data_IF_737807856566
#
_entry.id   IF_737807856566
#
_cell.length_a   1.000
_cell.length_b   1.000
_cell.length_c   1.000
_cell.angle_alpha   90.00
_cell.angle_beta   90.00
_cell.angle_gamma   90.00
#
_symmetry.space_group_name_H-M   'P 1'
#
loop_
_entity.id
_entity.type
_entity.pdbx_description
1 polymer ?
#
# COMPACT_ATOMS: atom_id res chain seq x y z
N UNK A 1 1.44 -19.68 21.78
CA UNK A 1 2.15 -18.79 20.36
C UNK A 1 1.87 -18.77 19.93
N UNK A 2 1.10 -17.51 18.94
CA UNK A 2 0.13 -17.25 18.39
C UNK A 2 1.16 -17.37 17.02
N UNK A 3 0.87 -18.21 16.08
CA UNK A 3 1.88 -18.12 14.71
C UNK A 3 1.86 -17.05 13.78
N UNK A 4 0.30 -16.98 13.81
CA UNK A 4 0.45 -15.92 12.54
C UNK A 4 1.22 -14.52 13.25
N UNK A 5 0.87 -14.36 14.44
CA UNK A 5 2.05 -12.72 14.83
C UNK A 5 3.06 -13.00 14.86
N UNK A 6 3.57 -14.62 15.50
CA UNK A 6 5.38 -14.63 14.54
C UNK A 6 5.52 -14.36 12.99
N UNK A 7 5.05 -14.70 12.51
CA UNK A 7 5.33 -14.56 10.96
C UNK A 7 5.10 -12.85 10.58
N UNK A 8 3.72 -12.41 10.79
CA UNK A 8 3.94 -10.90 10.86
C UNK A 8 4.57 -9.90 11.67
N UNK A 9 5.80 -10.66 12.68
CA UNK A 9 6.70 -9.63 13.36
C UNK A 9 7.89 -10.19 12.08
N UNK A 10 8.49 -11.46 11.79
CA UNK A 10 9.19 -11.67 11.23
C UNK A 10 9.55 -10.71 9.91
N UNK A 11 8.15 -10.72 8.96
CA UNK A 11 7.79 -10.01 7.69
C UNK A 11 8.26 -8.67 8.09
N UNK A 12 7.44 -8.09 8.86
CA UNK A 12 7.95 -6.35 9.83
C UNK A 12 8.82 -5.95 9.31
N UNK A 13 10.08 -7.06 10.63
CA UNK A 13 11.24 -6.70 10.55
C UNK A 13 12.55 -7.05 9.57
N UNK A 14 11.73 -7.62 8.18
CA UNK A 14 12.55 -8.20 7.17
C UNK A 14 12.33 -7.25 6.52
N UNK A 15 11.30 -6.54 6.39
CA UNK A 15 11.10 -5.23 5.31
C UNK A 15 11.35 -4.20 5.71
N UNK A 16 11.39 -3.97 7.15
CA UNK A 16 12.31 -2.68 8.05
C UNK A 16 14.10 -2.79 7.41
N UNK A 17 14.11 -3.98 7.53
CA UNK A 17 15.93 -4.33 7.35
C UNK A 17 16.32 -4.51 5.96
N UNK A 18 15.46 -4.26 5.22
CA UNK A 18 16.11 -4.78 3.68
C UNK A 18 16.52 -3.41 3.12
N UNK A 19 17.55 -2.87 3.39
CA UNK A 19 18.19 -1.94 3.02
C UNK A 19 17.40 -1.29 1.21
N UNK A 20 17.27 -2.04 0.09
CA UNK A 20 17.40 -1.61 -1.22
C UNK A 20 15.94 -1.36 -1.04
N UNK A 21 14.58 -2.63 -0.78
CA UNK A 21 13.40 -2.13 -0.43
C UNK A 21 12.99 -0.59 -0.15
N UNK A 22 13.58 -0.67 1.32
CA UNK A 22 13.78 0.68 2.14
C UNK A 22 14.07 1.70 1.26
N UNK A 23 15.29 1.73 0.71
CA UNK A 23 15.74 3.04 0.03
C UNK A 23 14.84 3.15 -0.76
N UNK A 24 14.57 2.47 -2.04
CA UNK A 24 12.84 2.71 -2.78
C UNK A 24 11.58 3.51 -2.17
N UNK A 25 11.30 2.50 -0.89
CA UNK A 25 10.05 3.25 -0.18
C UNK A 25 10.43 4.70 0.06
N UNK A 26 11.48 4.81 0.86
CA UNK A 26 11.90 5.84 1.02
C UNK A 26 12.42 7.30 0.39
N UNK A 27 12.95 7.01 -1.05
CA UNK A 27 12.55 8.26 -1.97
C UNK A 27 11.57 7.78 -2.55
N UNK A 28 10.39 7.18 -2.85
CA UNK A 28 9.00 7.67 -3.42
C UNK A 28 7.99 8.34 -2.08
N UNK A 29 8.36 7.65 -0.76
CA UNK A 29 7.65 8.37 0.49
C UNK A 29 8.21 9.63 0.64
N UNK A 30 9.12 10.21 0.47
CA UNK A 30 9.68 11.63 0.11
C UNK A 30 9.74 12.51 -1.01
N UNK A 31 10.06 12.04 -2.02
CA UNK A 31 10.65 13.00 -3.39
C UNK A 31 8.96 13.12 -3.58
N UNK A 32 7.72 11.84 -3.83
CA UNK A 32 6.56 12.42 -4.82
C UNK A 32 5.62 13.29 -3.86
N UNK A 33 5.72 12.77 -2.59
CA UNK A 33 4.73 13.84 -1.67
C UNK A 33 4.91 15.92 -1.49
N UNK A 34 6.55 15.98 -1.83
CA UNK A 34 7.09 17.12 -1.62
C UNK A 34 6.92 17.74 -3.25
N UNK A 35 6.86 16.81 -4.27
CA UNK A 35 7.01 17.40 -5.69
C UNK A 35 5.54 17.64 -6.11
N UNK A 36 4.14 16.85 -5.42
CA UNK A 36 2.92 17.18 -5.57
C UNK A 36 2.63 18.03 -4.60
N UNK A 37 2.84 18.53 -3.33
CA UNK A 37 2.66 19.64 -2.28
C UNK A 37 3.09 20.90 -3.06
N UNK A 38 3.46 20.55 -3.55
CA UNK A 38 4.30 22.35 -4.41
C UNK A 38 3.73 22.60 -5.78
N UNK A 39 3.36 21.57 -6.27
CA UNK A 39 2.96 21.34 -7.42
C UNK A 39 1.31 22.02 -7.35
N UNK A 40 0.67 21.82 -6.00
CA UNK A 40 -0.91 22.40 -5.25
C UNK A 40 -0.79 23.46 -4.69
N UNK A 41 0.12 24.15 -3.63
CA UNK A 41 0.31 25.21 -3.42
C UNK A 41 0.24 25.95 -4.26
N UNK A 42 0.84 26.27 -5.62
CA UNK A 42 1.23 26.88 -6.83
C UNK A 42 -0.28 27.17 -7.50
N UNK A 43 -1.41 26.41 -7.44
CA UNK A 43 -2.59 26.21 -7.99
C UNK A 43 -3.55 26.49 -6.86
N UNK A 44 -3.19 26.40 -5.84
CA UNK A 44 -4.91 26.40 -4.87
C UNK A 44 -5.44 27.83 -5.31
N UNK A 45 -6.63 28.22 -6.22
CA UNK A 45 -7.63 29.09 -5.74
C UNK A 45 -8.39 29.25 -4.75
N UNK A 46 -9.05 28.15 -3.77
CA UNK A 46 -9.66 28.43 -2.92
C UNK A 46 -9.32 27.85 -1.28
N UNK A 47 -9.93 27.78 -0.46
CA UNK A 47 -9.37 27.42 0.83
C UNK A 47 -8.12 26.35 1.21
N UNK A 48 -7.01 26.72 1.00
CA UNK A 48 -5.86 25.95 0.88
C UNK A 48 -6.01 24.38 2.39
N UNK A 49 -6.77 24.87 3.45
CA UNK A 49 -7.30 23.58 4.35
C UNK A 49 -8.17 22.13 3.39
N UNK A 50 -9.24 22.95 2.89
CA UNK A 50 -9.73 21.59 2.12
C UNK A 50 -9.08 21.32 1.21
N UNK A 51 -8.49 22.12 0.26
CA UNK A 51 -7.87 21.44 -0.89
C UNK A 51 -6.87 20.70 -0.06
N UNK A 52 -6.01 21.29 0.39
CA UNK A 52 -4.66 20.23 1.33
C UNK A 52 -5.19 18.69 1.44
N UNK A 53 -6.59 18.53 2.41
CA UNK A 53 -7.15 17.76 2.71
C UNK A 53 -7.59 16.56 1.82
N UNK A 54 -8.40 16.93 0.72
CA UNK A 54 -8.89 16.34 -0.33
C UNK A 54 -7.44 15.86 -1.43
N UNK A 55 -6.33 16.26 -1.21
CA UNK A 55 -5.21 16.05 -1.70
C UNK A 55 -4.43 14.81 -1.04
N UNK A 56 -4.94 15.09 0.42
CA UNK A 56 -3.90 14.12 1.13
C UNK A 56 -4.51 12.89 1.45
N UNK A 57 -6.10 12.95 1.00
CA UNK A 57 -7.11 11.80 1.03
C UNK A 57 -6.85 10.95 -0.51
N UNK A 58 -6.68 11.52 -1.27
CA UNK A 58 -6.20 11.10 -2.82
C UNK A 58 -4.70 10.18 -3.09
N UNK A 59 -3.90 10.92 -2.67
CA UNK A 59 -2.67 10.39 -2.98
C UNK A 59 -2.24 9.21 -1.34
N UNK A 60 -2.67 9.93 -0.25
CA UNK A 60 -2.36 8.47 0.58
C UNK A 60 -2.71 7.74 0.41
N UNK A 61 -4.00 7.18 -0.27
CA UNK A 61 -4.71 5.72 -0.68
C UNK A 61 -3.43 4.68 -1.99
N UNK A 62 -3.24 5.90 -2.84
CA UNK A 62 -2.85 5.70 -4.22
C UNK A 62 -0.74 4.61 -3.41
N UNK A 63 -0.31 6.12 -2.53
CA UNK A 63 1.01 5.47 -2.21
C UNK A 63 0.66 3.94 -1.17
N UNK A 64 -0.54 4.07 -0.52
CA UNK A 64 -0.78 2.62 0.67
C UNK A 64 -0.97 1.45 -0.62
N UNK A 65 -1.44 1.69 -2.04
CA UNK A 65 -1.58 0.61 -2.73
C UNK A 65 -0.01 0.25 -3.24
N UNK A 66 0.67 1.50 -3.43
CA UNK A 66 2.15 1.68 -3.98
C UNK A 66 2.91 0.63 -3.03
N UNK A 67 3.10 1.09 -1.73
CA UNK A 67 3.60 0.75 -0.80
C UNK A 67 3.63 -0.88 -0.41
N UNK A 68 2.74 -1.21 -0.22
CA UNK A 68 2.15 -2.54 -0.12
C UNK A 68 2.67 -3.43 -1.60
N UNK A 69 2.57 -2.95 -3.25
CA UNK A 69 2.83 -3.61 -3.94
C UNK A 69 4.84 -3.72 -3.85
N UNK A 70 5.50 -2.82 -3.32
CA UNK A 70 6.77 -2.49 -3.13
C UNK A 70 7.15 -3.71 -2.33
N UNK A 71 6.60 -3.51 -0.80
CA UNK A 71 7.19 -4.40 -0.21
C UNK A 71 6.24 -6.22 0.03
N UNK A 72 5.24 -6.34 -1.05
CA UNK A 72 5.21 -7.90 -0.93
C UNK A 72 6.10 -8.49 -2.23
N UNK A 73 6.08 -7.33 -3.43
CA UNK A 73 7.22 -8.44 -4.25
C UNK A 73 8.43 -8.27 -3.48
N UNK A 74 8.91 -7.83 -2.34
CA UNK A 74 10.36 -8.07 -1.59
C UNK A 74 9.91 -9.78 -0.75
N UNK A 75 8.55 -9.93 -0.10
CA UNK A 75 8.45 -10.86 0.32
C UNK A 75 7.45 -12.19 0.15
N UNK A 76 6.97 -11.85 -1.21
CA UNK A 76 6.54 -13.07 -1.59
C UNK A 76 7.43 -13.24 -3.56
N UNK A 77 7.60 -12.53 -4.03
CA UNK A 77 8.51 -12.84 -5.16
C UNK A 77 10.16 -13.09 -5.00
N UNK A 78 10.54 -12.23 -4.09
CA UNK A 78 12.04 -12.37 -4.43
C UNK A 78 11.82 -13.84 -2.99
N UNK A 79 11.77 -14.12 -2.33
CA UNK A 79 11.34 -15.94 -1.43
C UNK A 79 11.08 -16.53 -2.84
N UNK A 80 9.98 -16.41 -3.34
CA UNK A 80 9.96 -17.26 -4.31
C UNK A 80 10.98 -17.67 -5.48
N UNK A 81 11.46 -16.45 -5.83
CA UNK A 81 12.49 -16.06 -6.81
C UNK A 81 14.12 -17.35 -6.17
N UNK A 82 14.31 -17.01 -5.27
CA UNK A 82 15.12 -17.66 -4.17
C UNK A 82 14.99 -18.83 -3.55
N UNK A 83 13.53 -19.43 -4.37
CA UNK A 83 13.49 -20.90 -3.28
C UNK A 83 13.32 -21.00 -2.33
N UNK A 84 13.31 -19.85 -1.23
CA UNK A 84 13.45 -20.01 0.14
C UNK A 84 11.99 -20.00 1.02
N UNK A 85 11.01 -19.51 -0.31
CA UNK A 85 9.60 -20.23 0.37
C UNK A 85 8.96 -21.95 0.77
N UNK A 86 10.25 -22.60 -0.15
CA UNK A 86 9.89 -23.89 -0.27
C UNK A 86 9.79 -24.08 2.03
N UNK A 87 10.80 -23.95 2.32
CA UNK A 87 11.34 -23.82 3.23
C UNK A 87 9.79 -23.76 4.34
N UNK A 88 9.26 -22.27 4.25
CA UNK A 88 8.02 -22.12 4.85
C UNK A 88 6.91 -22.82 5.14
N UNK A 89 6.87 -23.62 3.60
CA UNK A 89 5.59 -24.55 3.05
C UNK A 89 5.93 -26.01 3.85
N UNK A 90 7.02 -26.53 4.02
CA UNK A 90 7.12 -27.55 4.99
C UNK A 90 7.19 -27.33 6.61
N UNK A 91 6.73 -25.95 6.83
CA UNK A 91 6.04 -26.20 8.10
C UNK A 91 4.62 -26.68 8.73
N UNK A 92 4.61 -26.84 9.60
CA UNK A 92 3.17 -27.23 9.86
C UNK A 92 1.83 -25.98 10.34
N UNK A 93 2.22 -24.92 9.46
CA UNK A 93 1.31 -24.05 9.15
C UNK A 93 0.25 -24.07 7.61
N UNK A 94 -0.84 -24.05 8.19
CA UNK A 94 -1.50 -23.48 6.98
C UNK A 94 -1.04 -22.61 5.76
N UNK A 95 -1.47 -23.07 4.71
CA UNK A 95 -0.89 -21.46 3.85
C UNK A 95 -1.58 -20.56 3.85
N UNK A 96 -2.83 -20.36 4.80
CA UNK A 96 -3.66 -19.15 4.54
C UNK A 96 -2.77 -18.78 5.79
N UNK A 97 -2.74 -19.20 6.86
CA UNK A 97 -2.15 -18.47 7.92
C UNK A 97 -0.58 -17.75 7.61
N UNK A 98 0.21 -18.84 6.84
CA UNK A 98 1.25 -18.06 6.23
C UNK A 98 0.87 -16.88 5.14
N UNK A 99 0.12 -16.87 4.67
CA UNK A 99 -0.30 -16.01 3.65
C UNK A 99 -1.18 -14.21 4.44
N UNK A 100 -1.79 -14.83 5.50
CA UNK A 100 -2.64 -13.72 6.26
C UNK A 100 -1.55 -13.24 7.28
N UNK A 101 -0.35 -14.26 8.18
CA UNK A 101 0.64 -13.27 8.78
C UNK A 101 1.82 -12.46 7.39
N UNK A 102 1.96 -13.17 6.14
CA UNK A 102 2.98 -11.92 5.53
C UNK A 102 2.23 -10.93 5.62
N UNK A 103 1.04 -11.03 5.29
CA UNK A 103 0.64 -9.82 4.48
C UNK A 103 0.06 -8.70 5.68
N UNK A 104 0.11 -8.96 6.99
CA UNK A 104 -0.30 -8.04 8.41
C UNK A 104 1.57 -7.59 8.55
N UNK A 105 2.25 -8.35 8.20
CA UNK A 105 3.41 -8.11 8.56
C UNK A 105 4.23 -6.98 7.24
N UNK A 106 3.85 -7.12 5.96
CA UNK A 106 4.13 -6.39 4.56
C UNK A 106 3.14 -4.88 4.71
N UNK A 107 1.71 -5.22 5.08
CA UNK A 107 0.95 -3.97 5.33
C UNK A 107 1.53 -2.81 6.23
N UNK A 108 1.33 -3.19 7.65
CA UNK A 108 2.53 -2.89 8.42
C UNK A 108 3.14 -1.87 8.38
N UNK A 109 3.94 -2.16 7.57
CA UNK A 109 5.35 -1.84 6.91
C UNK A 109 4.89 -0.29 6.12
N UNK A 110 4.69 -1.26 4.64
CA UNK A 110 3.51 -0.36 3.96
C UNK A 110 3.18 0.79 4.34
N UNK A 111 1.85 0.40 5.80
CA UNK A 111 1.25 1.87 6.28
C UNK A 111 2.14 2.56 6.87
N UNK A 112 2.87 2.42 7.98
CA UNK A 112 4.30 3.16 7.93
C UNK A 112 4.62 4.24 7.40
N UNK A 113 5.10 3.50 6.04
CA UNK A 113 6.07 4.45 4.76
C UNK A 113 4.80 5.80 4.46
N UNK A 114 3.43 5.08 4.23
CA UNK A 114 2.58 5.98 4.41
C UNK A 114 2.24 6.61 4.94
N UNK A 115 2.24 7.08 6.22
CA UNK A 115 2.35 7.59 7.48
C UNK A 115 3.09 8.81 7.12
N UNK A 116 4.41 8.31 6.68
CA UNK A 116 5.52 8.74 6.56
C UNK A 116 5.42 9.86 5.48
N UNK A 117 5.17 9.79 4.46
CA UNK A 117 4.50 10.19 3.15
C UNK A 117 3.73 11.50 3.73
N UNK A 118 2.74 11.45 4.42
CA UNK A 118 1.56 12.38 4.73
C UNK A 118 2.12 13.41 5.86
N UNK A 119 2.89 13.08 6.88
CA UNK A 119 3.70 13.76 7.41
C UNK A 119 4.95 14.77 6.33
N UNK A 120 5.13 13.66 5.84
CA UNK A 120 5.89 14.77 5.36
C UNK A 120 5.41 16.11 3.95
N UNK A 121 4.23 15.35 3.55
CA UNK A 121 3.11 16.29 2.53
C UNK A 121 2.74 17.42 3.82
N UNK A 122 2.22 17.11 4.69
CA UNK A 122 1.79 18.14 6.39
C UNK A 122 3.02 19.80 6.03
N UNK A 123 3.92 18.82 6.42
CA UNK A 123 5.36 19.54 6.85
C UNK A 123 5.31 20.56 6.04
N UNK A 124 5.46 19.93 4.82
CA UNK A 124 5.78 21.22 3.39
C UNK A 124 4.30 21.96 3.03
N UNK A 125 3.49 21.33 3.63
CA UNK A 125 2.07 22.40 2.74
C UNK A 125 2.08 23.57 4.45
N UNK A 126 2.65 23.17 5.43
CA UNK A 126 2.68 24.10 6.86
C UNK A 126 3.92 25.16 6.51
N UNK A 127 5.06 24.76 6.00
CA UNK A 127 6.29 25.26 5.61
C UNK A 127 6.51 26.38 4.65
N UNK A 128 5.76 26.03 3.65
CA UNK A 128 5.50 26.35 2.59
C UNK A 128 3.57 28.05 2.24
N UNK A 129 3.25 27.69 3.26
CA UNK A 129 1.92 28.03 3.43
C UNK A 129 2.15 29.44 4.34
N UNK A 130 1.54 30.85 3.73
CA UNK A 130 1.27 31.89 4.11
C UNK A 130 0.74 32.19 4.76
N UNK A 131 -0.52 31.52 4.83
CA UNK A 131 -1.76 30.98 5.93
C UNK A 131 -1.96 29.99 6.67
N UNK A 132 -2.62 29.77 7.89
CA UNK A 132 -2.39 28.72 9.26
C UNK A 132 -3.49 27.78 8.25
N UNK A 133 -3.35 26.82 7.60
CA UNK A 133 -3.60 25.17 7.57
C UNK A 133 -4.57 25.28 9.03
N UNK A 134 -6.01 24.71 8.54
CA UNK A 134 -6.91 23.71 9.79
C UNK A 134 -6.79 22.24 8.79
N UNK A 135 -7.11 21.32 9.31
CA UNK A 135 -6.99 19.45 8.70
C UNK A 135 -8.21 19.29 9.18
N UNK A 136 -9.36 18.76 8.44
CA UNK A 136 -10.39 18.04 9.14
C UNK A 136 -10.48 17.68 9.72
N UNK A 137 -10.88 16.79 10.81
CA UNK A 137 -11.22 15.83 11.87
C UNK A 137 -11.07 14.45 10.99
N UNK A 138 -12.33 14.46 9.67
CA UNK A 138 -12.63 13.13 8.68
C UNK A 138 -10.98 12.57 8.42
N UNK A 139 -10.17 13.31 7.94
CA UNK A 139 -8.52 12.97 7.55
C UNK A 139 -8.13 12.04 8.57
N UNK A 140 -8.06 12.25 9.85
CA UNK A 140 -7.52 11.40 10.38
C UNK A 140 -8.56 9.96 10.40
N UNK A 141 -9.71 9.94 10.30
CA UNK A 141 -10.22 8.56 10.42
C UNK A 141 -10.00 8.09 9.33
N UNK A 142 -9.68 8.91 7.88
CA UNK A 142 -9.18 8.54 6.61
C UNK A 142 -7.98 7.59 6.60
N UNK A 143 -6.62 8.23 7.64
CA UNK A 143 -5.60 7.87 7.99
C UNK A 143 -5.61 6.56 8.45
N UNK A 144 -6.52 6.61 9.39
CA UNK A 144 -6.29 4.93 11.07
C UNK A 144 -6.79 4.14 9.91
N UNK A 145 -8.41 3.92 9.77
CA UNK A 145 -8.91 3.18 9.14
C UNK A 145 -9.13 2.95 7.45
N UNK A 146 -8.69 3.76 6.70
CA UNK A 146 -8.87 3.45 4.95
C UNK A 146 -7.57 3.11 4.89
N UNK A 147 -6.61 3.68 4.82
CA UNK A 147 -5.29 3.24 4.73
C UNK A 147 -4.61 2.11 5.00
N UNK A 148 -4.79 1.24 6.13
CA UNK A 148 -4.30 0.17 6.56
C UNK A 148 -4.71 -0.74 5.84
N UNK A 149 -6.14 -0.98 5.59
CA UNK A 149 -6.87 -1.66 4.73
C UNK A 149 -6.88 -1.61 3.41
N UNK A 150 -6.42 -0.39 2.48
CA UNK A 150 -5.67 -0.34 1.41
C UNK A 150 -4.43 -1.27 0.92
N UNK A 151 -3.73 -1.24 2.47
CA UNK A 151 -2.23 -1.45 2.39
C UNK A 151 -2.21 -2.99 2.44
N UNK A 152 -3.30 -3.19 3.08
CA UNK A 152 -3.49 -5.30 3.80
C UNK A 152 -4.36 -5.88 2.01
N UNK A 153 -4.80 -5.00 1.66
CA UNK A 153 -5.52 -5.70 0.30
C UNK A 153 -4.79 -5.50 -0.89
N UNK A 154 -3.60 -4.26 -0.84
CA UNK A 154 -3.04 -4.45 -2.20
C UNK A 154 -2.04 -5.68 -1.72
N UNK A 155 -0.79 -5.73 -0.47
CA UNK A 155 -0.51 -6.62 -0.05
C UNK A 155 -0.87 -7.85 -0.39
N UNK A 156 -1.82 -7.97 0.29
CA UNK A 156 -2.85 -9.49 -0.19
C UNK A 156 -3.17 -9.67 -1.61
N UNK A 157 -3.85 -8.95 -2.68
CA UNK A 157 -4.40 -9.63 -3.63
C UNK A 157 -2.57 -9.66 -4.36
N UNK A 158 -2.03 -8.65 -4.69
CA UNK A 158 -0.43 -8.96 -5.16
C UNK A 158 0.55 -10.06 -4.75
N UNK A 159 0.45 -10.43 -3.53
CA UNK A 159 1.13 -11.21 -2.64
C UNK A 159 0.45 -12.50 -3.70
N UNK A 160 -0.55 -12.93 -3.50
CA UNK A 160 -1.77 -14.19 -3.35
C UNK A 160 -1.40 -13.98 -5.04
N UNK A 161 -1.11 -12.98 -6.05
CA UNK A 161 -1.04 -13.15 -7.64
C UNK A 161 0.57 -13.90 -7.85
N UNK A 162 1.10 -13.29 -7.33
CA UNK A 162 2.84 -13.45 -7.28
C UNK A 162 3.38 -14.61 -6.95
N UNK A 163 2.98 -15.64 -5.66
CA UNK A 163 2.41 -16.68 -5.58
C UNK A 163 1.65 -18.25 -6.56
N UNK A 164 0.85 -17.48 -7.27
CA UNK A 164 -0.09 -18.14 -8.38
C UNK A 164 0.73 -18.05 -9.65
N UNK A 165 1.46 -17.20 -9.48
CA UNK A 165 2.01 -16.60 -11.77
C UNK A 165 3.43 -17.36 -11.50
N UNK A 166 4.02 -17.75 -12.85
CA UNK A 166 5.27 -18.43 -12.92
C UNK A 166 6.31 -16.96 -13.11
N UNK A 167 7.50 -17.30 -13.20
CA UNK A 167 8.67 -16.43 -12.77
C UNK A 167 8.25 -15.22 -14.07
N UNK A 168 7.93 -15.73 -15.38
CA UNK A 168 7.79 -14.79 -16.40
C UNK A 168 6.33 -14.20 -16.63
N UNK A 169 5.28 -14.61 -15.93
CA UNK A 169 4.22 -13.61 -15.62
C UNK A 169 3.96 -12.52 -14.73
N UNK A 170 5.09 -12.99 -13.71
CA UNK A 170 5.47 -12.19 -12.82
C UNK A 170 6.11 -11.03 -13.24
N UNK A 171 7.33 -11.06 -14.49
CA UNK A 171 7.53 -9.39 -14.34
C UNK A 171 6.09 -9.11 -15.31
N UNK A 172 5.72 -9.51 -15.93
CA UNK A 172 4.49 -8.69 -16.52
C UNK A 172 3.61 -8.00 -15.52
N UNK A 173 3.41 -9.09 -14.11
CA UNK A 173 2.52 -7.96 -13.05
C UNK A 173 3.30 -7.03 -12.74
N UNK A 174 4.75 -7.24 -12.32
CA UNK A 174 5.47 -5.66 -11.85
C UNK A 174 4.78 -4.80 -13.21
N UNK A 175 5.67 -4.57 -14.63
CA UNK A 175 5.48 -3.81 -15.43
C UNK A 175 3.86 -3.78 -15.47
N UNK A 176 2.70 -4.03 -15.33
CA UNK A 176 1.44 -3.77 -15.47
C UNK A 176 1.23 -2.66 -13.80
N UNK A 177 1.90 -3.02 -13.25
CA UNK A 177 1.54 -2.12 -12.11
C UNK A 177 2.17 -0.57 -11.99
N UNK A 178 2.97 -0.98 -12.49
CA UNK A 178 3.69 0.34 -12.77
C UNK A 178 2.46 1.16 -13.93
N UNK A 179 1.99 0.94 -14.88
CA UNK A 179 1.14 1.51 -15.75
C UNK A 179 -0.04 1.53 -14.28
N UNK A 180 -0.85 0.64 -13.81
CA UNK A 180 -1.51 0.71 -12.97
C UNK A 180 -1.28 2.24 -12.07
N UNK A 181 -0.16 2.63 -11.30
CA UNK A 181 -0.15 3.57 -10.62
C UNK A 181 -0.06 4.36 -10.91
N UNK A 182 0.62 4.57 -12.16
CA UNK A 182 0.65 6.11 -13.32
C UNK A 182 -0.96 6.52 -13.85
N UNK A 183 -1.61 5.35 -14.09
CA UNK A 183 -2.95 5.78 -14.50
C UNK A 183 -3.95 6.10 -12.74
N UNK A 184 -3.47 5.62 -11.54
CA UNK A 184 -4.29 6.13 -10.11
C UNK A 184 -4.01 7.04 -10.02
N UNK A 185 -2.73 7.97 -10.17
CA UNK A 185 -2.41 9.32 -10.33
C UNK A 185 -3.26 10.25 -10.75
N UNK A 186 -3.51 10.10 -12.15
CA UNK A 186 -4.26 11.09 -12.52
C UNK A 186 -6.23 10.62 -12.43
N UNK A 187 -6.32 8.99 -12.13
CA UNK A 187 -7.29 8.92 -11.99
C UNK A 187 -8.20 8.76 -11.06
N UNK A 188 -7.73 9.20 -9.63
CA UNK A 188 -8.02 9.46 -8.28
C UNK A 188 -8.34 10.94 -8.24
N UNK A 189 -7.68 11.62 -8.63
CA UNK A 189 -8.20 13.26 -8.90
C UNK A 189 -9.03 13.27 -9.72
N UNK A 190 -9.15 12.92 -10.45
CA UNK A 190 -11.12 13.11 -11.64
C UNK A 190 -12.14 12.57 -10.49
N UNK A 191 -11.53 11.44 -9.60
CA UNK A 191 -12.90 11.42 -8.81
C UNK A 191 -12.80 12.11 -7.75
N UNK A 192 -11.76 12.53 -6.83
CA UNK A 192 -11.73 13.72 -6.01
C UNK A 192 -11.55 14.69 -6.13
N UNK A 193 -12.38 15.64 -6.57
CA UNK A 193 -12.15 17.08 -6.51
C UNK A 193 -11.17 17.62 -5.60
N UNK A 194 -10.09 18.03 -6.01
CA UNK A 194 -9.35 18.56 -5.13
C UNK A 194 -9.93 19.53 -4.42
N UNK A 195 -11.27 20.60 -4.84
CA UNK A 195 -11.50 21.66 -4.40
C UNK A 195 -12.53 21.21 -3.07
N UNK A 196 -13.01 19.85 -3.41
CA UNK A 196 -14.32 19.47 -2.26
C UNK A 196 -13.90 19.32 -1.27
N UNK A 197 -12.84 18.63 -0.98
CA UNK A 197 -12.03 18.48 0.53
C UNK A 197 -12.58 16.89 0.81
N UNK A 198 -12.49 16.39 2.21
CA UNK A 198 -12.84 15.50 2.32
C UNK A 198 -14.07 14.77 2.87
N UNK A 199 -15.20 14.39 2.25
CA UNK A 199 -16.74 14.50 2.56
C UNK A 199 -16.93 13.13 3.21
N UNK A 200 -17.84 13.03 3.89
CA UNK A 200 -18.42 11.41 4.50
C UNK A 200 -18.73 10.55 3.33
N UNK A 201 -19.06 11.07 2.30
CA UNK A 201 -19.59 9.56 0.85
C UNK A 201 -18.58 9.25 0.96
N UNK A 202 -17.39 10.40 0.41
CA UNK A 202 -16.10 9.59 -0.67
C UNK A 202 -15.59 8.55 0.74
N UNK A 203 -15.11 8.84 1.77
CA UNK A 203 -14.87 8.30 3.23
C UNK A 203 -15.61 6.86 2.81
N UNK A 204 -16.74 6.77 3.11
CA UNK A 204 -17.43 5.73 3.05
C UNK A 204 -17.49 4.68 1.75
N UNK A 205 -17.45 5.69 0.56
CA UNK A 205 -17.11 4.77 -0.58
C UNK A 205 -15.87 3.93 -1.00
N UNK A 206 -14.64 4.52 -0.38
CA UNK A 206 -13.38 4.23 -0.03
C UNK A 206 -13.36 2.94 0.88
N UNK A 207 -13.71 3.12 2.20
CA UNK A 207 -14.03 2.51 3.11
C UNK A 207 -14.67 1.05 2.65
N UNK A 208 -15.62 1.00 1.80
CA UNK A 208 -16.36 -0.23 1.50
C UNK A 208 -15.75 -0.91 0.27
N UNK A 209 -15.08 0.07 -0.30
CA UNK A 209 -13.94 -0.65 -1.76
C UNK A 209 -13.18 -1.38 -1.25
N UNK A 210 -12.62 -0.30 -0.19
CA UNK A 210 -11.49 -1.49 0.59
C UNK A 210 -11.31 -2.78 0.95
N UNK A 211 -12.52 -2.52 1.98
CA UNK A 211 -13.06 -3.96 2.73
C UNK A 211 -13.31 -4.72 1.83
N UNK A 212 -13.87 -4.62 0.18
CA UNK A 212 -14.45 -5.56 -0.60
C UNK A 212 -13.19 -6.12 -1.22
N UNK A 213 -11.72 -5.25 -1.58
CA UNK A 213 -10.91 -5.59 -2.09
C UNK A 213 -10.11 -6.75 -1.22
N UNK A 214 -9.89 -6.37 -0.07
CA UNK A 214 -9.50 -7.07 1.15
C UNK A 214 -9.81 -8.37 1.01
N UNK A 215 -11.07 -8.68 1.45
CA UNK A 215 -11.90 -9.74 1.26
C UNK A 215 -11.51 -10.88 -0.31
N UNK A 216 -11.55 -9.64 -1.36
CA UNK A 216 -11.37 -10.75 -2.39
C UNK A 216 -9.70 -11.16 -2.34
N UNK A 217 -8.91 -10.46 -2.00
CA UNK A 217 -7.63 -10.72 -1.82
C UNK A 217 -7.53 -11.88 -0.61
N UNK A 218 -8.54 -11.97 0.17
CA UNK A 218 -8.45 -13.44 0.88
C UNK A 218 -8.91 -14.13 0.86
N UNK A 219 -10.16 -14.32 -0.41
CA UNK A 219 -11.01 -15.34 -0.96
C UNK A 219 -9.68 -15.96 -1.93
N UNK A 220 -8.91 -15.04 -2.88
CA UNK A 220 -7.83 -15.53 -3.84
C UNK A 220 -7.29 -16.51 -2.86
N UNK A 221 -6.79 -16.57 -1.81
CA UNK A 221 -5.18 -17.10 -1.17
C UNK A 221 -5.96 -17.91 -0.83
N UNK A 222 -7.13 -18.01 -0.43
CA UNK A 222 -7.97 -19.36 -0.57
C UNK A 222 -7.97 -20.42 -1.67
N UNK A 223 -7.46 -20.16 -2.83
CA UNK A 223 -7.52 -21.12 -4.13
C UNK A 223 -5.89 -21.27 -4.00
N UNK A 224 -5.20 -20.68 -3.50
CA UNK A 224 -3.58 -21.33 -3.89
C UNK A 224 -3.14 -22.59 -3.13
N UNK A 225 -2.52 -23.55 -3.72
CA UNK A 225 -2.41 -24.82 -3.65
C UNK A 225 -0.58 -24.96 -3.54
N UNK A 226 -0.31 -25.73 -2.51
CA UNK A 226 0.92 -25.81 -2.23
C UNK A 226 1.53 -26.61 -3.52
N UNK A 227 1.32 -27.32 -4.53
CA UNK A 227 1.80 -28.59 -5.33
C UNK A 227 1.78 -27.12 -6.62
N UNK A 228 0.67 -25.81 -6.55
CA UNK A 228 1.00 -24.65 -8.24
C UNK A 228 1.93 -24.18 -7.75
N UNK A 229 2.74 -23.55 -6.41
CA UNK A 229 3.47 -22.96 -6.12
C UNK A 229 4.77 -22.66 -6.07
N UNK A 230 4.82 -24.70 -6.07
CA UNK A 230 6.18 -25.64 -6.03
C UNK A 230 6.39 -25.63 -7.59
N UNK A 231 5.80 -25.67 -8.12
CA UNK A 231 5.52 -25.98 -10.14
C UNK A 231 5.94 -24.55 -10.91
N UNK A 232 5.73 -23.55 -10.12
CA UNK A 232 5.88 -22.42 -10.99
C UNK A 232 7.21 -22.00 -10.49
N UNK A 233 8.01 -22.40 -9.53
CA UNK A 233 9.50 -21.70 -9.15
C UNK A 233 10.53 -21.85 -10.20
N UNK A 234 10.39 -23.14 -11.21
CA UNK A 234 11.10 -23.64 -12.32
C UNK A 234 11.22 -23.11 -13.31
#
# INVERSE_FOLDING_TARGET
MNELLTIARKEFFQAITNKGVLIAAFIFAVWFPVFTTLGILAGISGDPGTALAGHLASISVMLAIFMGYLFSSDAFFREKKDGTILTLLCAPVSLRQIWEGKVLGVATAAYGMTLLSVLITVAVAFAFSPVGITLPWLLLVHLVLILPIYAAASAGIIGSAQLYLGMRENQFLGMGFVFLFIFLIFGLQAFISPEGGVTIQNELFFFVLGFVLLLLGRRWAGRLSKERIVRTIA
#
